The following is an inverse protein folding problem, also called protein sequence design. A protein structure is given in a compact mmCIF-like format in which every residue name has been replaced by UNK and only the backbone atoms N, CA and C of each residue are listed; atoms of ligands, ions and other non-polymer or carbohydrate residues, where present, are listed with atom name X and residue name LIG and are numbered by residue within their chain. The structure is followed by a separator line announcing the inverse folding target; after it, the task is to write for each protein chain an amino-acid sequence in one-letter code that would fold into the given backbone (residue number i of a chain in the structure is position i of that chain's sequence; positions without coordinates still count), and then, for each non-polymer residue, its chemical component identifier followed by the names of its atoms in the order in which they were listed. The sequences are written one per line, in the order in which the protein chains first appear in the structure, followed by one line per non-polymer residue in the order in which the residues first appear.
data_IF_606550514502
#
_entry.id   IF_606550514502
#
_cell.length_a   1.000
_cell.length_b   1.000
_cell.length_c   1.000
_cell.angle_alpha   90.00
_cell.angle_beta   90.00
_cell.angle_gamma   90.00
#
_symmetry.space_group_name_H-M   'P 1'
#
loop_
_entity.id
_entity.type
_entity.pdbx_description
1 polymer ?
#
# COMPACT_ATOMS: atom_id res chain seq x y z
N UNK A 1 21.73 6.28 -24.17
CA UNK A 1 22.00 7.27 -23.58
C UNK A 1 21.08 7.21 -22.02
N UNK A 2 21.10 8.24 -21.13
CA UNK A 2 19.75 8.18 -19.90
C UNK A 2 18.68 8.90 -20.69
N UNK A 3 17.30 8.25 -20.55
CA UNK A 3 16.00 8.77 -20.84
C UNK A 3 15.50 9.11 -19.22
N UNK A 4 15.07 10.08 -19.06
CA UNK A 4 14.62 10.15 -17.67
C UNK A 4 13.47 9.64 -17.41
N UNK A 5 12.55 9.60 -18.60
CA UNK A 5 11.20 8.91 -18.35
C UNK A 5 11.04 7.50 -18.36
N UNK A 6 12.26 6.61 -18.44
CA UNK A 6 12.57 5.27 -18.73
C UNK A 6 13.33 4.89 -17.70
N UNK A 7 14.70 5.41 -17.26
CA UNK A 7 15.38 5.36 -16.39
C UNK A 7 15.25 5.74 -15.07
N UNK A 8 14.22 6.29 -14.76
CA UNK A 8 13.86 6.35 -13.33
C UNK A 8 12.22 5.56 -12.86
N UNK A 9 12.58 4.58 -12.16
CA UNK A 9 11.46 3.86 -11.66
C UNK A 9 10.55 4.12 -10.98
N UNK A 10 9.56 3.95 -10.59
CA UNK A 10 8.35 4.01 -9.48
C UNK A 10 9.55 3.67 -8.41
N UNK A 11 9.62 4.74 -7.28
CA UNK A 11 9.72 3.78 -5.95
C UNK A 11 8.90 3.30 -5.02
N UNK A 12 8.76 2.67 -4.11
CA UNK A 12 8.21 2.24 -3.07
C UNK A 12 7.78 2.77 -2.47
N UNK A 13 8.85 3.31 -1.70
CA UNK A 13 8.36 4.83 -0.41
C UNK A 13 7.43 5.27 -1.31
N UNK A 14 7.63 6.26 -1.79
CA UNK A 14 7.26 7.59 -2.99
C UNK A 14 5.96 7.20 -3.50
N UNK A 15 5.65 6.22 -4.14
CA UNK A 15 4.22 5.50 -5.12
C UNK A 15 3.55 4.57 -4.30
N UNK A 16 4.00 3.60 -3.72
CA UNK A 16 3.42 3.08 -3.18
C UNK A 16 2.75 3.37 -1.63
N UNK A 17 3.97 3.65 -0.89
CA UNK A 17 3.39 3.90 0.90
C UNK A 17 2.84 5.20 0.63
N UNK A 18 3.50 6.02 0.71
CA UNK A 18 3.29 7.98 0.48
C UNK A 18 2.16 8.42 -0.89
N UNK A 19 1.99 6.90 -1.23
CA UNK A 19 0.93 7.04 -2.55
C UNK A 19 -0.11 6.82 -1.77
N UNK A 20 -0.27 5.30 -2.66
CA UNK A 20 -1.55 4.38 -2.95
C UNK A 20 -1.82 4.03 -1.31
N UNK A 21 -1.07 3.28 -0.22
CA UNK A 21 -1.05 3.23 1.14
C UNK A 21 -1.94 4.55 1.63
N UNK A 22 -1.06 5.50 1.05
CA UNK A 22 -1.13 7.06 2.46
C UNK A 22 -2.88 7.26 1.82
N UNK A 23 -3.49 7.39 0.51
CA UNK A 23 -4.45 8.18 0.17
C UNK A 23 -5.65 6.86 0.67
N UNK A 24 -5.43 4.99 0.93
CA UNK A 24 -6.23 4.52 1.08
C UNK A 24 -6.38 4.77 2.80
N UNK A 25 -5.41 5.36 3.49
CA UNK A 25 -5.10 5.62 4.86
C UNK A 25 -6.29 6.78 5.16
N UNK A 26 -5.74 8.06 4.54
CA UNK A 26 -6.57 8.98 4.58
C UNK A 26 -8.30 9.09 4.44
N UNK A 27 -8.55 8.34 3.34
CA UNK A 27 -10.16 8.10 3.09
C UNK A 27 -11.02 7.14 4.42
N UNK A 28 -9.57 5.99 4.78
CA UNK A 28 -10.03 5.04 6.07
C UNK A 28 -10.39 6.26 7.42
N UNK A 29 -9.24 6.96 7.82
CA UNK A 29 -9.00 7.00 9.25
C UNK A 29 -10.10 8.50 9.61
N UNK A 30 -10.13 9.32 8.24
CA UNK A 30 -11.15 10.43 8.25
C UNK A 30 -12.80 9.89 8.85
N UNK A 31 -12.90 9.04 8.25
CA UNK A 31 -14.45 8.53 8.58
C UNK A 31 -14.79 8.05 10.08
N UNK A 32 -13.30 7.46 10.68
CA UNK A 32 -13.12 6.93 12.23
C UNK A 32 -13.89 8.32 13.18
N UNK A 33 -14.49 7.60 14.48
CA UNK A 33 -14.97 8.28 15.48
C UNK A 33 -13.31 7.90 16.41
N UNK A 34 -13.70 8.50 17.53
CA UNK A 34 -12.60 8.72 18.88
C UNK A 34 -12.45 7.18 19.24
N UNK A 35 -13.76 6.27 19.18
CA UNK A 35 -13.79 5.17 19.84
C UNK A 35 -13.54 4.10 18.45
N UNK A 36 -13.60 4.37 17.52
CA UNK A 36 -12.75 3.21 16.77
C UNK A 36 -11.73 3.67 16.03
N UNK A 37 -11.65 4.57 16.39
CA UNK A 37 -9.57 5.22 16.03
C UNK A 37 -8.83 4.67 17.37
N UNK A 38 -9.70 4.24 19.01
CA UNK A 38 -8.88 3.34 20.56
C UNK A 38 -9.70 2.23 19.86
N UNK A 39 -10.57 1.29 19.27
CA UNK A 39 -10.39 0.26 18.94
C UNK A 39 -9.70 -0.19 17.70
N UNK A 40 -9.23 0.16 17.09
CA UNK A 40 -7.88 -0.06 16.20
C UNK A 40 -6.87 -0.37 16.69
N UNK A 41 -6.19 1.13 17.43
CA UNK A 41 -4.84 1.17 18.45
C UNK A 41 -5.20 -0.17 19.03
N UNK A 42 -5.76 -0.63 19.50
CA UNK A 42 -5.86 -1.91 20.54
C UNK A 42 -5.49 -2.87 20.08
N UNK A 43 -6.48 -2.98 18.95
CA UNK A 43 -6.23 -4.20 17.48
C UNK A 43 -4.93 -4.47 17.08
N UNK A 44 -4.59 -3.09 16.92
CA UNK A 44 -2.87 -3.47 15.85
C UNK A 44 -1.79 -3.56 16.97
N UNK A 45 -2.46 -3.21 18.53
CA UNK A 45 -1.07 -3.12 19.36
C UNK A 45 -1.12 -4.93 19.71
N UNK A 46 -1.94 -5.73 19.57
CA UNK A 46 -2.28 -6.95 19.94
C UNK A 46 -2.09 -7.75 18.24
N UNK A 47 -1.42 -7.31 17.28
CA UNK A 47 -0.72 -7.91 16.50
C UNK A 47 0.94 -8.34 16.69
N UNK A 48 0.64 -10.04 16.75
CA UNK A 48 1.88 -10.76 16.93
C UNK A 48 3.18 -10.60 15.63
N UNK A 49 4.27 -10.15 16.23
CA UNK A 49 5.20 -9.39 14.53
C UNK A 49 5.67 -10.50 14.36
N UNK A 50 6.01 -11.75 15.02
CA UNK A 50 6.73 -12.90 14.72
C UNK A 50 6.53 -12.99 13.12
N UNK A 51 7.41 -12.90 11.96
CA UNK A 51 7.48 -13.22 11.00
C UNK A 51 7.12 -12.17 9.97
N UNK A 52 7.15 -11.00 10.43
CA UNK A 52 6.87 -9.48 10.15
C UNK A 52 8.08 -8.67 10.30
N UNK A 53 8.63 -8.44 8.60
CA UNK A 53 9.55 -6.97 8.88
C UNK A 53 9.46 -5.87 9.45
N UNK A 54 9.10 -5.38 10.45
CA UNK A 54 8.49 -4.25 10.73
C UNK A 54 9.43 -4.15 12.54
N UNK A 55 9.43 -3.06 13.25
CA UNK A 55 9.60 -3.17 14.29
C UNK A 55 8.14 -3.20 15.22
N UNK A 56 8.51 -2.97 16.48
CA UNK A 56 7.66 -3.26 17.72
C UNK A 56 6.73 -2.07 17.06
N UNK A 57 5.41 -2.97 17.11
CA UNK A 57 3.81 -1.32 16.59
C UNK A 57 3.66 -0.55 18.28
N UNK A 58 3.50 0.45 17.80
CA UNK A 58 3.48 1.97 18.57
C UNK A 58 2.02 2.13 18.47
N UNK A 59 0.97 1.49 18.20
CA UNK A 59 -0.27 1.06 17.94
C UNK A 59 -0.79 2.55 18.32
N UNK A 60 -0.81 3.48 19.17
CA UNK A 60 -1.29 4.85 19.98
C UNK A 60 -0.51 5.71 19.36
N UNK A 61 0.89 5.64 19.26
CA UNK A 61 1.99 6.48 18.55
C UNK A 61 1.01 6.83 16.78
N UNK A 62 1.00 5.71 16.37
CA UNK A 62 0.05 5.61 14.91
C UNK A 62 -0.89 6.51 15.29
N UNK A 63 -1.91 6.23 16.05
CA UNK A 63 -2.85 7.10 15.98
C UNK A 63 -3.16 8.08 16.76
N UNK A 64 -2.17 8.65 17.28
CA UNK A 64 -1.94 10.18 17.83
C UNK A 64 -1.61 10.92 16.30
N UNK A 65 -1.09 10.40 15.72
CA UNK A 65 -0.29 11.05 14.06
C UNK A 65 -0.93 10.60 13.21
N UNK A 66 -2.15 9.99 13.18
CA UNK A 66 -3.06 9.10 12.10
C UNK A 66 -3.33 10.35 10.75
N UNK A 67 -2.99 11.52 10.51
CA UNK A 67 -2.81 12.66 9.50
C UNK A 67 -1.16 12.42 8.86
N UNK A 68 -0.39 12.12 9.61
CA UNK A 68 0.95 12.61 9.66
C UNK A 68 2.13 11.09 9.76
N UNK A 69 1.61 10.55 8.95
CA UNK A 69 2.63 9.14 9.00
C UNK A 69 3.77 9.26 8.07
N UNK A 70 5.26 8.51 8.42
CA UNK A 70 5.98 7.78 7.52
C UNK A 70 5.83 7.11 6.82
N UNK A 71 6.88 6.62 5.99
CA UNK A 71 6.51 4.95 5.12
C UNK A 71 6.63 3.77 5.99
N UNK A 72 7.70 4.13 7.06
CA UNK A 72 7.45 3.17 8.07
C UNK A 72 6.55 2.47 8.74
N UNK A 73 5.58 3.53 9.07
CA UNK A 73 4.34 3.36 9.98
C UNK A 73 3.42 2.86 8.90
N UNK A 74 3.06 3.24 7.58
CA UNK A 74 2.25 2.81 6.30
C UNK A 74 2.80 1.87 6.02
N UNK A 75 4.10 1.20 6.07
CA UNK A 75 3.98 -0.17 5.92
C UNK A 75 3.98 -1.52 7.13
N UNK A 76 3.91 -1.05 8.26
CA UNK A 76 3.18 -1.92 9.29
C UNK A 76 1.64 -1.10 9.23
N UNK A 77 0.95 -0.70 8.21
CA UNK A 77 -0.41 -0.33 8.30
C UNK A 77 -0.88 -1.70 7.26
N UNK A 78 0.20 -0.74 5.92
CA UNK A 78 -0.49 -2.18 5.22
C UNK A 78 -0.64 -3.36 5.12
N UNK A 79 0.63 -4.36 6.01
CA UNK A 79 1.18 -5.05 6.49
C UNK A 79 -0.15 -6.06 7.15
N UNK A 80 -0.81 -5.07 7.71
CA UNK A 80 -1.83 -5.34 9.38
C UNK A 80 -3.25 -5.09 9.45
N UNK A 81 -3.42 -4.54 8.73
CA UNK A 81 -5.15 -3.38 8.88
C UNK A 81 -5.82 -4.32 8.13
N UNK A 82 -5.59 -5.38 6.91
CA UNK A 82 -6.76 -6.27 6.78
C UNK A 82 -7.11 -7.03 8.06
N UNK A 83 -6.28 -7.24 8.59
CA UNK A 83 -6.71 -7.84 10.04
C UNK A 83 -7.56 -7.38 11.05
N UNK A 84 -7.35 -6.01 10.87
CA UNK A 84 -7.59 -5.04 11.90
C UNK A 84 -8.63 -4.45 11.95
N UNK A 85 -9.36 -4.16 10.39
CA UNK A 85 -10.25 -3.26 10.20
C UNK A 85 -11.69 -4.04 9.49
N UNK A 86 -11.62 -5.11 9.31
CA UNK A 86 -13.14 -5.57 8.78
C UNK A 86 -14.06 -4.91 8.96
N UNK A 87 -14.34 -4.59 10.31
CA UNK A 87 -15.92 -4.41 10.53
C UNK A 87 -15.69 -2.63 11.10
N UNK A 88 -14.57 -1.79 10.93
CA UNK A 88 -14.39 -0.34 10.97
C UNK A 88 -14.39 0.15 10.14
N UNK A 89 -14.49 -0.13 9.12
CA UNK A 89 -14.50 0.16 7.60
C UNK A 89 -15.72 -0.44 6.79
N UNK A 90 -16.54 0.48 5.63
CA UNK A 90 -17.36 -0.06 4.93
C UNK A 90 -16.46 -1.05 4.11
N UNK A 91 -17.43 -1.92 3.30
CA UNK A 91 -16.89 -3.26 3.04
C UNK A 91 -16.53 -3.25 1.70
N UNK A 92 -16.63 -2.17 0.46
CA UNK A 92 -15.74 -1.71 -0.76
C UNK A 92 -14.20 -0.78 -0.06
N UNK A 93 -13.88 0.03 1.17
CA UNK A 93 -12.76 0.31 1.85
C UNK A 93 -11.93 -0.90 2.12
N UNK A 94 -12.83 -2.00 2.52
CA UNK A 94 -12.12 -3.44 3.17
C UNK A 94 -11.60 -3.61 1.86
N UNK A 95 -11.92 -4.14 0.80
CA UNK A 95 -12.11 -4.57 -0.74
C UNK A 95 -10.52 -3.58 -0.95
N UNK A 96 -10.39 -2.52 -1.05
CA UNK A 96 -9.38 -1.93 -1.30
C UNK A 96 -8.07 -2.06 -0.03
N UNK A 97 -8.54 -1.93 0.74
CA UNK A 97 -6.96 -2.41 1.62
C UNK A 97 -6.81 -4.08 1.41
N UNK A 98 -7.99 -4.70 1.28
CA UNK A 98 -6.94 -6.67 0.76
C UNK A 98 -6.57 -6.28 -0.46
N UNK A 99 -7.30 -5.46 -1.84
CA UNK A 99 -6.50 -5.33 -2.99
C UNK A 99 -5.00 -4.58 -3.21
N UNK A 100 -4.94 -3.53 -2.27
CA UNK A 100 -3.71 -3.18 -1.87
C UNK A 100 -2.81 -3.41 -1.45
N UNK A 101 -3.35 -4.35 -0.47
CA UNK A 101 -2.15 -5.34 0.41
C UNK A 101 -1.85 -6.30 -0.03
N UNK A 102 -2.69 -7.10 -1.06
CA UNK A 102 -2.28 -8.47 -2.38
C UNK A 102 -1.01 -7.83 -3.11
N UNK A 103 -1.48 -6.28 -3.58
CA UNK A 103 -0.07 -5.66 -4.42
C UNK A 103 0.69 -5.55 -4.30
N UNK A 104 0.52 -4.57 -2.63
CA UNK A 104 1.96 -4.60 -2.02
C UNK A 104 2.29 -5.59 -1.63
N UNK A 105 2.36 -6.87 -1.73
CA UNK A 105 3.09 -7.88 -1.00
C UNK A 105 3.48 -8.63 -2.40
N UNK A 106 3.07 -8.46 -3.62
CA UNK A 106 4.35 -8.57 -4.87
C UNK A 106 5.17 -8.07 -4.94
N UNK A 107 4.89 -6.56 -4.82
CA UNK A 107 6.21 -5.67 -5.19
C UNK A 107 7.48 -5.87 -4.16
N UNK A 108 7.23 -6.19 -2.79
CA UNK A 108 8.13 -6.73 -2.14
C UNK A 108 8.77 -7.82 -2.04
N UNK A 109 8.40 -8.58 -3.53
CA UNK A 109 9.31 -10.00 -3.16
C UNK A 109 10.65 -9.18 -3.57
N UNK A 110 12.30 -10.04 -2.89
CA UNK A 110 13.33 -10.00 -3.47
C UNK A 110 13.64 -10.45 -4.83
N UNK A 111 12.84 -11.57 -5.07
CA UNK A 111 13.49 -12.56 -6.47
C UNK A 111 11.95 -12.99 -6.65
N UNK A 112 12.12 -12.94 -8.15
CA UNK A 112 10.94 -13.10 -9.37
C UNK A 112 11.32 -14.61 -10.23
N UNK A 113 10.80 -16.05 -9.14
CA UNK A 113 11.02 -17.35 -9.93
C UNK A 113 10.52 -17.28 -11.14
N UNK A 114 9.10 -16.64 -11.83
CA UNK A 114 8.84 -17.19 -13.01
C UNK A 114 8.22 -15.32 -13.07
N UNK A 115 8.97 -14.94 -14.28
CA UNK A 115 8.17 -13.50 -14.85
C UNK A 115 7.36 -13.49 -15.30
N UNK A 116 6.93 -14.27 -16.00
CA UNK A 116 5.37 -14.07 -16.82
C UNK A 116 4.28 -14.33 -15.66
N UNK A 117 4.39 -15.28 -14.69
CA UNK A 117 3.86 -15.08 -13.73
C UNK A 117 3.42 -14.10 -12.69
N UNK A 118 4.52 -13.84 -12.27
CA UNK A 118 4.65 -12.99 -11.61
C UNK A 118 3.93 -11.17 -12.11
N UNK A 119 4.46 -11.18 -13.47
CA UNK A 119 4.02 -9.60 -14.17
C UNK A 119 2.33 -9.74 -14.27
N UNK A 120 2.03 -11.11 -14.75
CA UNK A 120 0.28 -11.63 -14.58
C UNK A 120 -0.45 -10.81 -13.45
N UNK A 121 0.25 -11.29 -12.49
CA UNK A 121 -0.43 -11.64 -10.65
C UNK A 121 0.00 -9.92 -10.22
N UNK A 122 0.93 -9.44 -10.72
CA UNK A 122 0.86 -7.55 -10.72
C UNK A 122 -0.43 -7.04 -11.29
N UNK A 123 -0.15 -7.62 -12.66
CA UNK A 123 -1.70 -7.01 -13.20
C UNK A 123 -2.53 -6.93 -12.91
N UNK A 124 -3.35 -7.74 -12.48
CA UNK A 124 -4.44 -8.46 -11.93
C UNK A 124 -4.32 -7.65 -10.27
N UNK A 125 -3.47 -7.59 -9.57
CA UNK A 125 -3.57 -7.51 -8.20
C UNK A 125 -3.98 -5.50 -8.40
N UNK A 126 -2.87 -5.07 -9.50
CA UNK A 126 -3.12 -3.56 -9.58
C UNK A 126 -4.67 -3.18 -10.21
N UNK A 127 -5.11 -3.83 -11.00
CA UNK A 127 -6.32 -3.89 -11.79
C UNK A 127 -7.44 -3.84 -10.30
N UNK A 128 -7.15 -4.11 -9.81
CA UNK A 128 -8.32 -4.81 -8.33
C UNK A 128 -8.20 -3.81 -7.33
N UNK A 129 -6.68 -2.65 -7.05
CA UNK A 129 -6.63 -2.10 -6.62
C UNK A 129 -7.02 -0.39 -7.49
N UNK A 130 -7.20 -0.44 -8.88
CA UNK A 130 -7.61 0.93 -9.28
C UNK A 130 -8.93 0.52 -9.51
N UNK A 131 -9.31 -0.78 -9.98
CA UNK A 131 -11.11 -0.81 -10.06
C UNK A 131 -11.73 -0.45 -8.93
N UNK A 132 -11.19 -0.88 -7.66
CA UNK A 132 -11.89 -0.40 -6.29
C UNK A 132 -11.38 0.71 -5.89
N UNK A 133 -10.70 1.86 -6.47
CA UNK A 133 -10.49 2.88 -6.30
C UNK A 133 -11.49 3.47 -6.96
N UNK A 134 -11.56 3.52 -8.50
CA UNK A 134 -12.96 4.06 -9.56
C UNK A 134 -14.46 3.81 -8.82
N UNK A 135 -14.29 2.91 -7.83
CA UNK A 135 -15.87 2.21 -7.42
C UNK A 135 -16.27 3.17 -6.41
N UNK A 136 -14.86 3.63 -5.33
CA UNK A 136 -15.08 4.65 -4.46
C UNK A 136 -15.00 6.14 -4.63
N UNK A 137 -13.76 6.50 -5.16
CA UNK A 137 -13.95 7.90 -5.52
C UNK A 137 -12.98 8.04 -6.56
N UNK A 138 -13.99 8.30 -7.85
CA UNK A 138 -12.93 7.76 -9.50
C UNK A 138 -12.27 9.13 -9.76
N UNK A 139 -12.55 10.39 -9.12
CA UNK A 139 -11.39 11.64 -8.96
C UNK A 139 -10.00 11.28 -8.77
N UNK A 140 -9.93 9.99 -7.90
CA UNK A 140 -8.79 10.10 -7.35
C UNK A 140 -7.84 9.86 -8.33
N UNK A 141 -7.94 8.75 -9.05
CA UNK A 141 -7.38 8.46 -10.89
C UNK A 141 -7.01 9.53 -11.21
N UNK A 142 -7.70 10.29 -11.38
CA UNK A 142 -7.40 11.79 -12.52
C UNK A 142 -5.88 12.70 -10.92
N UNK A 143 -6.59 12.96 -9.81
CA UNK A 143 -6.31 13.97 -9.18
C UNK A 143 -4.73 13.43 -8.43
N UNK A 144 -4.50 11.97 -8.26
CA UNK A 144 -3.51 11.38 -7.68
C UNK A 144 -2.70 11.24 -8.76
N UNK A 145 -1.32 11.67 -9.66
CA UNK A 145 -0.23 11.45 -10.18
C UNK A 145 0.21 9.86 -9.78
N UNK A 146 0.13 9.37 -8.23
CA UNK A 146 1.21 8.41 -8.11
C UNK A 146 0.33 6.90 -8.41
N UNK A 147 -1.06 7.26 -8.59
CA UNK A 147 -1.69 6.13 -8.62
C UNK A 147 -1.76 5.68 -9.93
N UNK A 148 -1.73 6.73 -10.91
CA UNK A 148 -1.14 7.04 -12.10
C UNK A 148 0.15 6.09 -12.44
N UNK A 149 1.40 6.56 -11.86
CA UNK A 149 2.50 6.30 -11.92
C UNK A 149 2.75 4.43 -11.77
N UNK A 150 1.39 3.80 -10.83
CA UNK A 150 1.41 2.06 -10.65
C UNK A 150 1.32 1.51 -11.84
N UNK A 151 0.87 2.54 -12.55
CA UNK A 151 0.18 1.52 -14.34
C UNK A 151 1.91 1.09 -14.74
N UNK A 152 3.38 1.70 -14.36
CA UNK A 152 4.38 1.30 -15.18
C UNK A 152 5.04 0.43 -14.53
N UNK A 153 4.43 -0.02 -13.52
CA UNK A 153 5.14 -1.23 -12.24
C UNK A 153 5.46 -2.29 -13.15
N UNK A 154 5.01 -3.15 -14.18
CA UNK A 154 5.54 -3.87 -15.86
C UNK A 154 6.37 -3.53 -16.21
N UNK A 155 6.76 -2.18 -16.60
CA UNK A 155 7.59 -2.10 -17.42
C UNK A 155 9.00 -1.70 -16.34
N UNK A 156 8.71 -1.26 -15.02
CA UNK A 156 9.95 -1.51 -14.52
C UNK A 156 10.58 -2.37 -13.90
N UNK A 157 9.29 -2.98 -13.53
CA UNK A 157 9.82 -4.70 -13.29
C UNK A 157 10.81 -5.43 -14.05
N UNK A 158 10.44 -5.04 -15.64
CA UNK A 158 11.03 -5.75 -16.73
C UNK A 158 12.07 -5.23 -16.98
N UNK A 159 12.70 -3.91 -16.87
CA UNK A 159 13.89 -3.17 -16.77
C UNK A 159 14.88 -2.94 -15.59
N UNK A 160 14.39 -3.28 -14.53
CA UNK A 160 14.83 -2.71 -13.46
C UNK A 160 15.12 -4.32 -12.44
N UNK A 161 14.17 -5.17 -13.02
CA UNK A 161 14.09 -6.72 -12.01
C UNK A 161 13.11 -6.14 -10.88
N UNK A 162 13.16 -6.98 -9.46
CA UNK A 162 12.50 -6.78 -8.35
C UNK A 162 12.66 -5.18 -7.80
N UNK A 163 11.72 -4.36 -7.58
CA UNK A 163 11.79 -2.85 -7.45
C UNK A 163 12.28 -2.87 -6.20
N UNK A 164 12.17 -3.85 -5.05
CA UNK A 164 12.95 -3.76 -3.52
C UNK A 164 13.90 -3.25 -3.93
N UNK A 165 14.77 -3.86 -4.97
CA UNK A 165 16.83 -3.39 -5.08
C UNK A 165 16.83 -2.05 -5.28
N UNK A 166 15.46 -1.49 -6.08
CA UNK A 166 15.80 -0.01 -6.76
C UNK A 166 15.16 0.64 -5.17
N UNK A 167 14.96 0.61 -4.35
CA UNK A 167 14.27 0.76 -3.24
C UNK A 167 15.42 1.79 -2.41
N UNK A 168 15.26 3.00 -1.90
CA UNK A 168 16.29 3.82 -1.08
C UNK A 168 16.01 3.46 0.31
N UNK A 169 15.06 3.10 0.67
CA UNK A 169 14.95 2.20 2.29
C UNK A 169 14.06 0.87 2.14
#
# INVERSE_FOLDING_TARGET
GFDPTQDTPIEILHTILLGMTKYVWHMTHIQWTTEQKNLYAHRLQATDVKGLSIPAVRAQYIMQYVSSLVGRQLKTITQTISFHAYDLVPPLVFQLWRAAGEFSSLIWFPEIQNLDEYLDDIEVTLANVLNTFCDIEPSKIVEKVKLHLLTHTRYDILRFEPLPGQATE
#
